data_IF_110357909924
#
_entry.id   IF_110357909924
#
_cell.length_a   1.000
_cell.length_b   1.000
_cell.length_c   1.000
_cell.angle_alpha   90.00
_cell.angle_beta   90.00
_cell.angle_gamma   90.00
#
_symmetry.space_group_name_H-M   'P 1'
#
loop_
_entity.id
_entity.type
_entity.pdbx_description
1 polymer ?
#
# COMPACT_ATOMS: atom_id res chain seq x y z
N UNK A 1 4.69 -9.10 8.18
CA UNK A 1 4.09 -9.18 6.95
C UNK A 1 5.09 -8.79 5.66
N UNK A 2 5.70 -9.34 4.75
CA UNK A 2 6.15 -8.15 4.06
C UNK A 2 5.97 -8.22 2.32
N UNK A 3 5.74 -7.58 2.01
CA UNK A 3 5.01 -7.10 0.35
C UNK A 3 5.93 -6.63 -0.56
N UNK A 4 6.87 -7.52 -1.52
CA UNK A 4 7.73 -7.13 -2.63
C UNK A 4 6.73 -6.53 -3.84
N UNK A 5 6.48 -5.71 -4.18
CA UNK A 5 5.84 -5.66 -5.58
C UNK A 5 6.77 -4.81 -6.59
N UNK A 6 7.20 -5.19 -7.72
CA UNK A 6 8.02 -4.97 -9.11
C UNK A 6 7.05 -3.98 -9.77
N UNK A 7 7.30 -2.99 -10.29
CA UNK A 7 7.06 -2.03 -11.60
C UNK A 7 7.79 -2.37 -12.47
N UNK A 8 7.48 -2.18 -14.01
CA UNK A 8 7.84 -2.10 -15.09
C UNK A 8 8.41 -0.72 -15.36
N UNK A 9 10.05 -0.68 -15.73
CA UNK A 9 10.39 0.60 -15.92
C UNK A 9 10.63 1.08 -17.27
N UNK A 10 11.20 2.54 -18.01
CA UNK A 10 11.02 2.64 -19.00
C UNK A 10 12.33 2.10 -19.68
N UNK A 11 12.63 1.91 -18.86
CA UNK A 11 13.84 0.52 -19.52
C UNK A 11 13.50 -0.90 -20.22
N UNK A 12 12.29 -1.23 -19.82
CA UNK A 12 11.79 -2.38 -20.07
C UNK A 12 12.11 -3.45 -18.55
N UNK A 13 12.92 -3.52 -17.62
CA UNK A 13 13.27 -4.47 -16.77
C UNK A 13 12.19 -4.03 -15.61
N UNK A 14 11.85 -4.93 -14.88
CA UNK A 14 11.20 -5.15 -13.32
C UNK A 14 12.54 -4.50 -12.22
N UNK A 15 11.96 -3.72 -11.46
CA UNK A 15 12.65 -3.45 -10.49
C UNK A 15 11.38 -2.72 -9.23
N UNK A 16 12.29 -3.49 -7.92
CA UNK A 16 10.88 -2.81 -6.74
C UNK A 16 11.16 -1.49 -6.66
N UNK A 17 9.61 -1.33 -6.20
CA UNK A 17 8.90 -0.01 -6.25
C UNK A 17 8.41 0.08 -4.90
N UNK A 18 8.08 1.14 -3.81
CA UNK A 18 7.72 1.17 -2.90
C UNK A 18 6.35 2.34 -2.72
N UNK A 19 6.20 2.62 -4.05
CA UNK A 19 4.81 3.29 -4.42
C UNK A 19 4.30 2.89 -5.46
N UNK A 20 2.81 2.84 -5.35
CA UNK A 20 2.11 1.90 -6.51
C UNK A 20 2.11 2.88 -7.77
N UNK A 21 2.25 1.93 -8.49
CA UNK A 21 2.51 2.82 -10.38
C UNK A 21 0.96 2.96 -10.82
N UNK A 22 -0.06 2.25 -10.57
CA UNK A 22 -1.41 2.34 -10.55
C UNK A 22 -1.96 3.28 -9.68
N UNK A 23 -1.67 3.49 -7.95
CA UNK A 23 -2.80 3.98 -7.17
C UNK A 23 -1.74 5.57 -7.39
N UNK A 24 -1.82 6.60 -8.29
CA UNK A 24 -0.82 7.53 -7.29
C UNK A 24 -0.35 7.73 -6.44
N UNK A 25 0.83 8.26 -5.91
CA UNK A 25 0.73 8.58 -4.02
C UNK A 25 1.15 7.26 -3.20
N UNK A 26 -0.30 6.39 -3.19
CA UNK A 26 -0.18 5.05 -2.25
C UNK A 26 1.40 4.64 -2.30
N UNK A 27 1.59 4.40 -0.34
CA UNK A 27 2.72 3.72 -0.38
C UNK A 27 2.19 2.16 -0.50
N UNK A 28 3.38 1.58 -0.93
CA UNK A 28 3.09 -0.35 -0.66
C UNK A 28 3.06 -0.47 0.64
N UNK A 29 3.89 0.34 1.71
CA UNK A 29 3.92 0.15 3.31
C UNK A 29 2.25 0.44 3.67
N UNK A 30 1.32 0.58 3.18
CA UNK A 30 0.21 1.30 3.39
C UNK A 30 -0.62 -0.42 3.51
N UNK A 31 -0.37 -0.90 2.14
CA UNK A 31 -0.94 -2.32 1.49
C UNK A 31 -0.15 -3.29 3.52
N UNK A 32 0.82 -3.56 3.47
CA UNK A 32 1.33 -4.54 4.47
C UNK A 32 1.00 -4.26 5.51
N UNK A 33 1.12 -3.19 6.27
CA UNK A 33 -0.18 -2.45 7.59
C UNK A 33 -1.39 -2.80 7.58
N UNK A 34 -1.97 -2.75 6.53
CA UNK A 34 -3.17 -3.19 6.01
C UNK A 34 -3.72 -4.33 6.48
N UNK A 35 -3.26 -5.59 5.56
CA UNK A 35 -2.65 -7.00 5.49
C UNK A 35 -2.40 -7.25 7.61
N UNK A 36 -1.26 -6.96 8.08
CA UNK A 36 -1.07 -6.69 9.26
C UNK A 36 -2.63 -6.38 10.35
N UNK A 37 -2.91 -5.52 9.84
CA UNK A 37 -4.40 -5.00 10.92
C UNK A 37 -5.49 -6.40 10.44
N UNK A 38 -5.91 -6.34 9.45
CA UNK A 38 -6.48 -7.79 9.32
C UNK A 38 -6.50 -9.47 9.81
N UNK A 39 -5.38 -9.55 10.48
CA UNK A 39 -5.09 -10.44 11.16
C UNK A 39 -5.13 -10.07 12.97
N UNK A 40 -5.22 -8.87 13.25
CA UNK A 40 -5.18 -8.58 14.45
C UNK A 40 -6.91 -7.77 14.95
N UNK A 41 -7.28 -7.55 13.89
CA UNK A 41 -8.20 -6.10 13.85
C UNK A 41 -9.90 -6.67 13.43
N UNK A 42 -10.95 -6.01 13.29
CA UNK A 42 -12.03 -6.34 12.37
C UNK A 42 -11.79 -5.72 11.12
N UNK A 43 -12.31 -6.33 10.01
CA UNK A 43 -12.24 -5.62 8.85
C UNK A 43 -12.89 -4.31 8.34
N UNK A 44 -14.00 -3.67 9.39
CA UNK A 44 -14.65 -2.46 9.38
C UNK A 44 -13.57 -1.53 10.37
N UNK A 45 -12.64 -2.11 11.44
CA UNK A 45 -11.81 -1.28 11.85
C UNK A 45 -10.49 -0.87 11.06
N UNK A 46 -10.37 -2.11 10.51
CA UNK A 46 -9.30 -1.85 9.54
C UNK A 46 -9.77 -0.81 8.23
N UNK A 47 -10.83 -0.92 7.47
CA UNK A 47 -11.08 -0.45 6.72
C UNK A 47 -11.53 1.40 7.04
N UNK A 48 -11.93 1.67 8.22
CA UNK A 48 -11.98 2.65 8.30
C UNK A 48 -10.27 3.67 9.05
N UNK A 49 -9.65 2.95 9.55
CA UNK A 49 -8.60 3.18 9.33
C UNK A 49 -7.50 3.55 7.89
N UNK A 50 -7.96 2.43 7.27
CA UNK A 50 -7.09 2.52 5.77
C UNK A 50 -7.61 4.17 5.10
N UNK A 51 -9.08 4.08 5.24
CA UNK A 51 -9.36 5.48 4.71
C UNK A 51 -8.66 6.64 5.44
N UNK A 52 -8.54 7.00 6.74
CA UNK A 52 -7.74 7.86 7.34
C UNK A 52 -6.74 8.08 6.69
N UNK A 53 -5.49 6.88 6.58
CA UNK A 53 -4.42 6.90 5.96
C UNK A 53 -4.08 7.30 4.47
N UNK A 54 -5.17 6.82 3.62
CA UNK A 54 -5.12 7.74 2.73
C UNK A 54 -5.72 9.01 2.14
N UNK A 55 -6.91 9.66 2.88
CA UNK A 55 -6.49 10.36 3.29
C UNK A 55 -5.57 11.73 3.86
N UNK A 56 -4.91 11.14 4.72
CA UNK A 56 -3.70 11.68 5.13
C UNK A 56 -2.49 11.54 3.93
N UNK A 57 -2.35 11.08 2.83
CA UNK A 57 -1.58 10.83 2.00
C UNK A 57 -1.66 11.96 0.67
N UNK A 58 -3.05 12.43 1.10
CA UNK A 58 -3.81 13.28 -0.14
C UNK A 58 -3.23 15.19 -0.04
N UNK A 59 -2.64 14.94 1.42
CA UNK A 59 -2.66 16.24 1.84
C UNK A 59 -1.09 16.73 2.06
#
# INVERSE_FOLDING_TARGET
>A
MRLFAFGLTESGSYQSIEVSQILPGMKLSLVEQTLERLETETNTATANWLRQQLQNQSA
#
